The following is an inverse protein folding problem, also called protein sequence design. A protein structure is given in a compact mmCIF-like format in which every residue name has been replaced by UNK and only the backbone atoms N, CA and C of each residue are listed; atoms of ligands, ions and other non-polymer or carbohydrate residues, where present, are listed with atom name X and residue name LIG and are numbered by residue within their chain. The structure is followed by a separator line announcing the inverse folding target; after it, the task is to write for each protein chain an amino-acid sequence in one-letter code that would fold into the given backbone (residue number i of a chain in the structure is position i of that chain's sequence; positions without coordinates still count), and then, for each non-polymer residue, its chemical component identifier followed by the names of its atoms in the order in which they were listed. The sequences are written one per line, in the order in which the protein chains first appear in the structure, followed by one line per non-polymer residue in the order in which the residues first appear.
data_IF_508398883013
#
_entry.id   IF_508398883013
#
_cell.length_a   1.000
_cell.length_b   1.000
_cell.length_c   1.000
_cell.angle_alpha   90.00
_cell.angle_beta   90.00
_cell.angle_gamma   90.00
#
_symmetry.space_group_name_H-M   'P 1'
#
loop_
_entity.id
_entity.type
_entity.pdbx_description
1 polymer ?
#
# COMPACT_ATOMS: atom_id res chain seq x y z
N UNK A 1 -52.64 -46.10 -57.39
CA UNK A 1 -51.47 -47.09 -57.75
C UNK A 1 -50.65 -45.98 -56.57
N UNK A 2 -50.27 -46.06 -55.32
CA UNK A 2 -49.03 -46.66 -54.66
C UNK A 2 -47.62 -46.12 -55.05
N UNK A 3 -46.86 -45.16 -53.86
CA UNK A 3 -47.07 -46.10 -52.55
C UNK A 3 -46.12 -44.70 -51.72
N UNK A 4 -46.32 -45.29 -50.67
CA UNK A 4 -45.51 -44.64 -49.48
C UNK A 4 -43.84 -44.45 -49.28
N UNK A 5 -43.04 -43.83 -48.89
CA UNK A 5 -42.82 -43.72 -47.85
C UNK A 5 -42.16 -43.03 -46.82
N UNK A 6 -41.97 -42.97 -45.76
CA UNK A 6 -42.09 -42.14 -44.34
C UNK A 6 -40.14 -42.29 -44.49
N UNK A 7 -40.12 -40.87 -43.62
CA UNK A 7 -38.67 -40.77 -42.50
C UNK A 7 -38.92 -39.71 -41.71
N UNK A 8 -39.05 -38.71 -41.02
CA UNK A 8 -38.35 -39.37 -39.12
C UNK A 8 -37.00 -38.74 -39.47
N UNK A 9 -37.29 -37.52 -38.51
CA UNK A 9 -35.87 -36.99 -37.95
C UNK A 9 -35.72 -35.65 -37.07
N UNK A 10 -36.57 -36.04 -36.43
CA UNK A 10 -36.34 -35.12 -34.81
C UNK A 10 -34.60 -34.91 -34.72
N UNK A 11 -34.33 -33.84 -34.35
CA UNK A 11 -33.34 -33.85 -33.25
C UNK A 11 -33.13 -32.30 -32.74
N UNK A 12 -33.50 -32.00 -32.01
CA UNK A 12 -32.86 -31.20 -30.41
C UNK A 12 -31.82 -30.78 -30.56
N UNK A 13 -30.76 -29.89 -30.75
CA UNK A 13 -29.77 -29.56 -29.86
C UNK A 13 -29.55 -28.27 -29.68
N UNK A 14 -30.58 -27.65 -29.29
CA UNK A 14 -29.51 -26.60 -27.38
C UNK A 14 -28.10 -26.42 -28.14
N UNK A 15 -27.90 -25.27 -28.71
CA UNK A 15 -26.63 -24.19 -28.74
C UNK A 15 -26.70 -23.49 -27.77
N UNK A 16 -25.88 -22.84 -26.69
CA UNK A 16 -26.50 -21.88 -25.80
C UNK A 16 -25.59 -20.95 -26.55
N UNK A 17 -26.16 -19.71 -26.62
CA UNK A 17 -25.62 -18.57 -26.76
C UNK A 17 -24.55 -18.26 -25.68
N UNK A 18 -23.35 -18.63 -25.57
CA UNK A 18 -22.33 -18.04 -24.69
C UNK A 18 -21.95 -16.86 -24.76
N UNK A 19 -22.69 -15.71 -24.04
CA UNK A 19 -22.54 -14.83 -23.45
C UNK A 19 -21.18 -14.73 -22.71
N UNK A 20 -20.29 -14.88 -23.74
CA UNK A 20 -18.81 -14.54 -23.54
C UNK A 20 -19.11 -13.19 -22.36
N UNK A 21 -19.12 -12.23 -21.70
CA UNK A 21 -18.75 -11.19 -20.82
C UNK A 21 -17.17 -12.11 -20.38
N UNK A 22 -16.76 -11.06 -21.53
CA UNK A 22 -15.31 -11.01 -21.84
C UNK A 22 -15.25 -10.00 -20.49
N UNK A 23 -14.24 -9.97 -19.51
CA UNK A 23 -13.53 -9.74 -18.22
C UNK A 23 -12.84 -8.58 -19.02
N UNK A 24 -13.28 -7.20 -18.88
CA UNK A 24 -12.94 -6.47 -19.35
C UNK A 24 -11.41 -6.25 -18.28
N UNK A 25 -10.84 -6.30 -18.45
CA UNK A 25 -9.24 -6.68 -17.59
C UNK A 25 -9.07 -5.30 -17.46
N UNK A 26 -9.51 -4.45 -16.12
CA UNK A 26 -8.65 -3.08 -16.21
C UNK A 26 -7.30 -3.12 -15.81
N UNK A 27 -6.41 -2.92 -16.73
CA UNK A 27 -4.86 -3.11 -16.44
C UNK A 27 -4.52 -2.47 -15.33
N UNK A 28 -4.55 -3.11 -14.06
CA UNK A 28 -4.29 -2.49 -12.85
C UNK A 28 -2.39 -2.10 -12.92
N UNK A 29 -1.51 -1.31 -13.19
CA UNK A 29 -0.10 -0.71 -12.93
C UNK A 29 0.27 0.09 -11.49
N UNK A 30 1.04 -1.00 -11.82
CA UNK A 30 1.57 -0.96 -9.89
C UNK A 30 3.28 -0.36 -9.95
N UNK A 31 3.40 0.85 -9.56
CA UNK A 31 4.55 1.94 -9.47
C UNK A 31 5.53 0.93 -7.99
N UNK A 32 6.07 1.20 -8.00
CA UNK A 32 6.91 0.89 -6.47
C UNK A 32 8.29 1.89 -6.92
N UNK A 33 8.15 2.51 -6.16
CA UNK A 33 9.31 3.47 -5.40
C UNK A 33 10.32 3.33 -4.19
N UNK A 34 11.34 2.89 -4.17
CA UNK A 34 12.01 2.22 -3.19
C UNK A 34 13.21 2.51 -3.39
N UNK A 35 14.26 2.19 -1.80
CA UNK A 35 15.87 2.37 -2.05
C UNK A 35 16.50 1.08 -3.23
N UNK A 36 17.65 1.66 -3.49
CA UNK A 36 18.05 0.65 -4.15
C UNK A 36 18.41 -1.10 -3.48
N UNK A 37 18.62 -0.40 -2.52
CA UNK A 37 18.83 -1.80 -1.00
C UNK A 37 17.79 -2.85 -1.08
N UNK A 38 16.63 -2.40 -1.43
CA UNK A 38 15.11 -3.42 -1.24
C UNK A 38 15.14 -4.28 -1.90
N UNK A 39 14.65 -5.52 -1.61
CA UNK A 39 14.77 -7.20 -2.37
C UNK A 39 13.11 -7.32 -2.55
N UNK A 40 12.46 -6.10 -3.24
CA UNK A 40 11.70 -6.08 -3.39
C UNK A 40 10.91 -7.40 -4.40
N UNK A 41 11.76 -6.97 -6.26
CA UNK A 41 11.66 -8.27 -6.81
C UNK A 41 11.96 -9.45 -6.43
N UNK A 42 13.05 -10.34 -5.68
CA UNK A 42 13.28 -11.43 -5.57
C UNK A 42 11.71 -11.30 -4.42
N UNK A 43 11.16 -10.93 -3.28
CA UNK A 43 10.23 -10.98 -2.56
C UNK A 43 9.10 -11.06 -3.25
N UNK A 44 8.79 -10.04 -4.29
CA UNK A 44 7.58 -10.60 -5.53
C UNK A 44 7.39 -11.99 -5.99
N UNK A 45 8.71 -12.39 -6.79
CA UNK A 45 8.77 -13.80 -7.30
C UNK A 45 8.57 -15.21 -5.90
N UNK A 46 9.12 -14.61 -5.36
CA UNK A 46 8.86 -15.35 -3.74
C UNK A 46 7.41 -15.78 -3.24
N UNK A 47 6.80 -14.66 -3.31
CA UNK A 47 5.28 -14.72 -3.62
C UNK A 47 4.62 -14.92 -4.13
N UNK A 48 4.88 -14.91 -5.53
CA UNK A 48 3.79 -15.35 -6.45
C UNK A 48 4.20 -16.78 -6.77
N UNK A 49 5.71 -17.12 -6.25
CA UNK A 49 5.68 -18.33 -6.49
C UNK A 49 4.93 -19.50 -5.45
N UNK A 50 4.48 -18.96 -4.20
CA UNK A 50 4.44 -19.66 -3.73
C UNK A 50 2.29 -19.66 -3.44
N UNK A 51 1.91 -18.29 -4.32
CA UNK A 51 0.46 -18.35 -4.17
C UNK A 51 0.09 -18.86 -5.79
N UNK A 52 0.74 -18.57 -6.92
CA UNK A 52 0.56 -19.11 -8.34
C UNK A 52 1.22 -20.42 -8.51
N UNK A 53 0.68 -21.12 -9.03
CA UNK A 53 0.87 -22.89 -10.00
C UNK A 53 1.87 -22.42 -11.08
N UNK A 54 0.70 -21.35 -11.83
CA UNK A 54 0.83 -20.90 -13.48
C UNK A 54 1.55 -20.26 -13.41
N UNK A 55 3.22 -20.32 -13.62
CA UNK A 55 4.76 -19.57 -13.79
C UNK A 55 4.21 -18.11 -14.97
N UNK A 56 3.33 -18.75 -16.70
CA UNK A 56 3.16 -17.58 -17.26
C UNK A 56 2.33 -16.41 -16.92
N UNK A 57 1.16 -16.92 -16.10
CA UNK A 57 0.40 -15.34 -15.29
C UNK A 57 1.22 -15.24 -14.52
N UNK A 58 1.57 -15.18 -13.47
CA UNK A 58 2.52 -14.49 -12.55
C UNK A 58 3.53 -13.85 -12.89
N UNK A 59 4.27 -13.96 -14.41
CA UNK A 59 5.24 -13.37 -15.30
C UNK A 59 4.11 -12.21 -15.76
N UNK A 60 2.76 -12.31 -16.25
CA UNK A 60 2.27 -11.25 -16.87
C UNK A 60 1.76 -10.13 -15.87
N UNK A 61 1.70 -11.11 -14.74
CA UNK A 61 1.45 -9.92 -13.34
C UNK A 61 2.41 -9.37 -12.77
N UNK A 62 3.90 -9.56 -12.92
CA UNK A 62 5.01 -8.75 -13.34
C UNK A 62 5.45 -7.91 -13.87
N UNK A 63 4.74 -7.82 -14.99
CA UNK A 63 4.63 -7.20 -16.34
C UNK A 63 4.18 -6.21 -16.09
N UNK A 64 3.23 -5.92 -14.80
CA UNK A 64 2.40 -4.10 -14.63
C UNK A 64 3.32 -3.83 -13.81
N UNK A 65 4.09 -4.34 -13.05
CA UNK A 65 5.14 -3.90 -12.15
C UNK A 65 6.16 -2.79 -12.58
N UNK A 66 6.39 -2.04 -12.25
CA UNK A 66 7.45 -1.10 -12.41
C UNK A 66 8.14 -0.42 -11.42
N UNK A 67 9.49 -0.88 -10.90
CA UNK A 67 10.15 -0.39 -10.14
C UNK A 67 11.23 0.98 -10.29
N UNK A 68 10.80 1.28 -9.64
CA UNK A 68 12.00 2.78 -9.69
C UNK A 68 12.80 2.78 -8.42
N UNK A 69 14.20 2.44 -8.78
CA UNK A 69 14.99 2.79 -7.13
C UNK A 69 16.06 3.56 -6.82
N UNK A 70 15.62 4.54 -5.84
CA UNK A 70 16.47 5.37 -5.82
C UNK A 70 17.96 5.30 -4.71
N UNK A 71 18.87 6.19 -4.70
CA UNK A 71 20.05 6.17 -3.57
C UNK A 71 19.33 7.46 -2.54
N UNK A 72 19.12 8.56 -2.85
CA UNK A 72 19.12 9.40 -1.43
C UNK A 72 17.74 10.00 -1.77
N UNK A 73 17.43 11.51 -1.12
CA UNK A 73 16.32 12.23 -1.33
C UNK A 73 16.30 12.75 -2.52
N UNK A 74 17.32 12.82 -3.10
CA UNK A 74 17.30 13.81 -4.98
C UNK A 74 16.76 12.98 -5.36
N UNK A 75 17.57 11.56 -5.61
CA UNK A 75 16.58 10.82 -6.77
C UNK A 75 15.42 9.71 -6.24
N UNK A 76 14.91 10.07 -5.03
CA UNK A 76 13.51 9.63 -4.57
C UNK A 76 12.66 10.66 -5.17
N UNK A 77 12.82 12.22 -5.13
CA UNK A 77 12.21 13.20 -5.46
C UNK A 77 12.03 13.29 -7.01
N UNK A 78 12.97 12.74 -7.79
CA UNK A 78 13.39 12.18 -9.24
C UNK A 78 12.13 11.41 -9.55
N UNK A 79 12.41 9.86 -8.81
CA UNK A 79 11.10 8.75 -8.96
C UNK A 79 10.11 9.11 -9.09
N UNK A 80 9.71 10.26 -8.00
CA UNK A 80 8.29 10.20 -7.81
C UNK A 80 7.96 11.25 -9.02
N UNK A 81 8.60 12.39 -9.66
CA UNK A 81 8.12 13.20 -10.52
C UNK A 81 7.85 12.22 -11.78
N UNK A 82 8.97 11.29 -12.11
CA UNK A 82 8.92 10.31 -13.09
C UNK A 82 7.38 9.70 -12.93
N UNK A 83 6.95 9.22 -12.16
CA UNK A 83 5.27 8.22 -11.76
C UNK A 83 5.10 9.74 -11.78
N UNK A 84 4.66 10.83 -11.57
CA UNK A 84 2.94 11.77 -11.73
C UNK A 84 3.43 11.86 -13.12
N UNK A 85 4.72 12.06 -14.20
CA UNK A 85 4.30 12.47 -15.11
C UNK A 85 4.14 11.56 -15.97
N UNK A 86 4.10 9.89 -15.49
CA UNK A 86 3.61 8.96 -16.28
C UNK A 86 2.29 8.72 -16.02
N UNK A 87 1.46 9.19 -15.02
CA UNK A 87 0.26 8.83 -14.72
C UNK A 87 -0.26 9.73 -15.30
N UNK A 88 0.08 10.90 -15.37
CA UNK A 88 -0.74 11.92 -16.02
C UNK A 88 -0.20 11.89 -17.57
N UNK A 89 0.49 11.39 -18.64
CA UNK A 89 0.51 10.90 -19.48
C UNK A 89 -0.59 9.52 -19.80
N UNK A 90 -0.52 9.09 -18.75
CA UNK A 90 -1.56 7.84 -18.86
C UNK A 90 -2.45 8.43 -18.74
N UNK A 91 -3.01 9.40 -17.85
CA UNK A 91 -4.44 9.73 -17.86
C UNK A 91 -4.78 10.67 -18.79
N UNK A 92 -4.46 11.25 -19.87
CA UNK A 92 -4.10 11.98 -20.88
C UNK A 92 -4.55 11.12 -22.21
N UNK A 93 -4.01 10.12 -22.13
CA UNK A 93 -3.70 9.12 -23.60
C UNK A 93 -5.17 8.51 -23.23
N UNK A 94 -5.86 8.27 -22.31
CA UNK A 94 -7.10 7.73 -22.30
C UNK A 94 -8.63 9.02 -22.68
N UNK A 95 -9.11 9.32 -23.57
CA UNK A 95 -10.11 10.33 -24.19
C UNK A 95 -11.51 9.61 -23.77
N UNK A 96 -11.93 9.25 -22.68
CA UNK A 96 -13.19 8.83 -22.70
C UNK A 96 -13.76 8.82 -21.31
N UNK A 97 -12.79 8.76 -20.43
CA UNK A 97 -13.01 8.31 -18.44
C UNK A 97 -13.73 9.99 -18.40
N UNK A 98 -13.50 10.88 -18.56
CA UNK A 98 -13.66 12.35 -18.30
C UNK A 98 -14.77 12.83 -18.08
N UNK A 99 -16.46 11.77 -18.53
CA UNK A 99 -17.83 12.48 -18.11
C UNK A 99 -18.29 11.89 -17.84
N UNK A 100 -18.15 11.09 -16.25
CA UNK A 100 -19.30 10.45 -15.60
C UNK A 100 -19.37 11.52 -14.15
N UNK A 101 -19.10 12.82 -14.21
CA UNK A 101 -19.31 13.78 -13.17
C UNK A 101 -20.96 13.96 -13.27
N UNK A 102 -21.99 13.06 -13.70
CA UNK A 102 -23.51 13.27 -13.27
C UNK A 102 -23.67 12.18 -13.73
N UNK A 103 -24.54 11.16 -12.85
CA UNK A 103 -25.74 10.43 -12.60
C UNK A 103 -25.10 8.79 -12.80
N UNK A 104 -25.40 8.70 -11.34
CA UNK A 104 -25.90 7.23 -10.85
C UNK A 104 -24.76 5.81 -10.42
N UNK A 105 -24.59 6.07 -8.99
CA UNK A 105 -24.81 4.64 -7.97
C UNK A 105 -24.46 3.93 -8.94
N UNK A 106 -22.68 3.34 -9.07
CA UNK A 106 -22.29 2.62 -9.07
C UNK A 106 -20.92 2.30 -8.48
N UNK A 107 -20.65 1.83 -7.50
CA UNK A 107 -19.74 1.91 -6.43
C UNK A 107 -17.77 1.39 -7.08
N UNK A 108 -17.87 1.11 -8.16
CA UNK A 108 -16.78 0.22 -8.95
C UNK A 108 -15.93 1.19 -9.82
N UNK A 109 -15.95 2.54 -9.11
CA UNK A 109 -14.29 3.11 -9.83
C UNK A 109 -13.03 2.34 -9.81
N UNK A 110 -13.05 1.62 -10.63
CA UNK A 110 -11.71 0.80 -11.17
C UNK A 110 -10.49 1.34 -10.80
N UNK A 111 -9.69 1.00 -9.77
CA UNK A 111 -8.15 1.47 -9.58
C UNK A 111 -7.21 1.14 -10.39
N UNK A 112 -6.81 2.14 -11.46
CA UNK A 112 -5.34 1.44 -12.62
C UNK A 112 -4.67 1.92 -12.06
N UNK A 113 -4.22 2.60 -11.24
CA UNK A 113 -3.00 2.86 -10.83
C UNK A 113 -2.71 2.81 -9.22
N UNK A 114 -1.56 1.77 -8.72
CA UNK A 114 -1.17 1.95 -7.74
C UNK A 114 0.44 2.23 -7.67
N UNK A 115 0.64 3.58 -6.65
CA UNK A 115 2.00 3.74 -5.99
C UNK A 115 2.51 3.05 -4.82
N UNK A 116 3.89 3.07 -4.19
CA UNK A 116 4.17 2.47 -3.48
C UNK A 116 5.30 2.87 -2.94
N UNK A 117 5.70 4.00 -2.31
CA UNK A 117 6.41 4.36 -2.23
C UNK A 117 7.14 4.08 -0.49
N UNK A 118 8.66 3.43 -0.75
CA UNK A 118 9.09 2.39 0.48
C UNK A 118 10.27 3.58 1.32
N UNK A 119 10.85 3.54 2.06
CA UNK A 119 12.34 4.29 2.77
C UNK A 119 11.96 5.36 2.74
N UNK A 120 10.69 6.52 2.69
CA UNK A 120 11.14 7.84 3.11
C UNK A 120 11.59 8.12 4.13
N UNK A 121 11.07 7.39 5.42
CA UNK A 121 11.80 7.81 6.70
C UNK A 121 13.11 7.77 6.57
N UNK A 122 13.97 6.88 6.34
CA UNK A 122 15.55 6.29 6.55
C UNK A 122 15.88 7.27 5.97
N UNK A 123 15.73 7.50 4.41
CA UNK A 123 16.12 8.62 3.56
C UNK A 123 16.10 10.12 3.68
N UNK A 124 14.84 10.60 4.67
CA UNK A 124 15.03 11.55 5.45
C UNK A 124 16.21 12.04 6.59
N UNK A 125 15.84 10.67 7.25
CA UNK A 125 16.92 10.57 8.16
C UNK A 125 18.28 10.62 7.76
N UNK A 126 18.79 10.02 6.86
CA UNK A 126 20.08 10.27 6.32
C UNK A 126 20.38 11.39 5.55
N UNK A 127 19.38 12.33 4.82
CA UNK A 127 19.64 13.58 4.63
C UNK A 127 19.81 14.92 5.92
N UNK A 128 18.99 14.32 6.47
CA UNK A 128 19.11 15.45 7.92
C UNK A 128 20.76 15.32 8.70
N UNK A 129 20.75 13.78 8.83
CA UNK A 129 22.23 13.75 8.77
C UNK A 129 23.65 14.32 8.28
N UNK A 130 23.19 14.53 6.79
CA UNK A 130 24.38 14.82 5.96
C UNK A 130 24.11 16.60 6.05
N UNK A 131 22.89 16.77 5.86
CA UNK A 131 22.73 18.48 5.02
C UNK A 131 21.92 19.09 6.20
N UNK A 132 21.63 18.67 7.43
CA UNK A 132 21.15 19.56 8.41
C UNK A 132 19.56 19.69 8.22
N UNK A 133 18.47 20.12 9.59
CA UNK A 133 17.34 19.35 9.70
C UNK A 133 16.50 20.62 8.64
N UNK A 134 16.58 22.12 8.31
CA UNK A 134 15.98 23.11 8.09
C UNK A 134 15.86 22.50 6.73
N UNK A 135 17.27 21.96 6.30
CA UNK A 135 17.35 21.61 4.65
C UNK A 135 16.13 20.27 4.59
N UNK A 136 16.61 19.44 5.13
CA UNK A 136 15.62 18.33 4.57
C UNK A 136 14.19 19.00 5.12
N UNK A 137 13.53 19.99 5.98
CA UNK A 137 12.48 20.08 5.98
C UNK A 137 11.59 20.82 4.88
N UNK A 138 12.36 22.30 4.09
CA UNK A 138 12.37 22.53 3.35
C UNK A 138 11.90 21.36 2.21
N UNK A 139 12.73 20.81 1.41
CA UNK A 139 12.53 19.27 0.73
C UNK A 139 11.19 18.59 0.99
N UNK A 140 11.03 18.42 1.96
CA UNK A 140 9.73 17.29 2.81
C UNK A 140 8.81 18.26 2.43
N UNK A 141 8.33 19.66 2.39
CA UNK A 141 7.52 20.16 1.83
C UNK A 141 6.86 20.08 0.53
N UNK A 142 8.29 20.09 0.01
CA UNK A 142 8.18 20.23 -1.51
C UNK A 142 8.07 18.64 -2.43
N UNK A 143 8.47 17.68 -1.44
CA UNK A 143 7.97 16.04 -1.84
C UNK A 143 6.85 15.64 -1.59
N UNK A 144 6.39 16.51 -0.83
CA UNK A 144 4.96 16.14 -0.01
C UNK A 144 3.63 16.49 -0.82
N UNK A 145 4.06 17.70 -1.15
CA UNK A 145 3.39 18.17 -2.09
C UNK A 145 2.90 17.62 -3.75
N UNK A 146 4.32 17.35 -3.60
CA UNK A 146 4.67 16.38 -5.03
C UNK A 146 3.84 15.48 -5.42
N UNK A 147 3.89 14.39 -3.99
CA UNK A 147 2.95 13.13 -3.55
C UNK A 147 1.32 13.26 -3.47
N UNK A 148 1.12 14.58 -2.79
CA UNK A 148 -0.39 14.93 -2.90
C UNK A 148 -1.46 15.38 -4.18
N UNK A 149 -0.11 16.12 -4.74
CA UNK A 149 -0.70 16.65 -6.44
C UNK A 149 -0.83 14.68 -7.31
N UNK A 150 0.17 13.72 -6.93
CA UNK A 150 -0.06 12.78 -7.94
C UNK A 150 -1.24 11.98 -7.27
N UNK A 151 -1.66 12.27 -5.99
CA UNK A 151 -2.47 11.38 -5.50
C UNK A 151 -4.39 12.22 -5.45
N UNK A 152 -3.76 13.15 -6.34
CA UNK A 152 -5.10 13.94 -6.50
C UNK A 152 -5.16 14.09 -8.02
N UNK A 153 -4.36 13.23 -8.90
CA UNK A 153 -4.29 13.23 -10.41
C UNK A 153 -5.80 12.44 -10.82
N UNK A 154 -6.18 13.05 -12.07
CA UNK A 154 -7.72 12.47 -12.55
C UNK A 154 -7.86 11.32 -12.46
N UNK A 155 -6.64 10.79 -12.96
CA UNK A 155 -6.42 9.07 -12.98
C UNK A 155 -6.76 8.63 -11.40
N UNK A 156 -6.73 9.26 -10.54
CA UNK A 156 -7.10 8.49 -8.96
C UNK A 156 -6.05 7.67 -8.76
N UNK A 157 -4.84 7.39 -8.62
CA UNK A 157 -3.98 6.69 -8.11
C UNK A 157 -4.00 6.33 -6.58
N UNK A 158 -3.69 5.27 -6.00
CA UNK A 158 -3.76 4.46 -4.99
C UNK A 158 -2.53 5.21 -4.72
N UNK A 159 -1.93 5.74 -3.76
CA UNK A 159 -0.60 6.21 -3.05
C UNK A 159 -0.46 5.98 -1.66
N UNK A 160 0.35 4.92 -1.47
CA UNK A 160 0.50 4.05 -0.47
C UNK A 160 2.07 4.79 0.26
N UNK A 161 2.39 5.11 1.69
CA UNK A 161 3.45 4.87 1.75
C UNK A 161 4.10 4.49 3.16
N UNK A 162 5.18 3.45 2.76
CA UNK A 162 5.40 2.74 4.11
C UNK A 162 6.45 3.18 4.70
N UNK A 163 6.05 3.80 5.84
CA UNK A 163 6.79 4.29 7.15
C UNK A 163 7.09 3.57 8.32
N UNK A 164 8.04 3.89 9.18
CA UNK A 164 8.66 3.21 10.17
C UNK A 164 8.34 3.25 11.21
N UNK A 165 7.39 2.37 12.31
CA UNK A 165 6.92 2.49 13.44
C UNK A 165 7.86 2.02 14.28
N UNK A 166 8.74 2.70 15.46
CA UNK A 166 8.44 2.48 16.78
C UNK A 166 7.39 1.90 17.49
N UNK A 167 7.97 0.70 19.01
CA UNK A 167 6.99 0.42 19.91
C UNK A 167 7.66 0.62 21.05
N UNK A 168 6.93 1.46 21.88
CA UNK A 168 7.10 1.32 23.30
C UNK A 168 5.97 1.14 23.87
N UNK A 169 6.59 0.01 25.33
CA UNK A 169 5.42 -0.61 26.34
C UNK A 169 5.65 0.46 27.63
N UNK A 170 4.22 0.57 27.43
CA UNK A 170 3.65 1.71 28.35
C UNK A 170 3.70 1.20 30.31
N UNK A 171 4.60 1.99 30.79
CA UNK A 171 4.70 1.16 32.45
C UNK A 171 6.30 1.35 32.71
N UNK A 172 7.34 1.17 31.79
CA UNK A 172 8.34 1.32 32.51
C UNK A 172 9.02 2.63 32.92
N UNK A 173 8.15 3.15 34.43
CA UNK A 173 9.04 4.57 35.09
C UNK A 173 10.67 4.05 35.64
N UNK A 174 11.84 4.71 34.77
CA UNK A 174 12.93 4.38 35.50
C UNK A 174 14.00 2.64 34.95
N UNK A 175 14.12 3.09 33.70
CA UNK A 175 15.37 2.30 33.60
C UNK A 175 16.17 3.26 32.40
N UNK A 176 16.96 4.18 33.29
CA UNK A 176 18.12 4.85 32.20
C UNK A 176 18.59 4.09 31.52
N UNK A 177 18.06 3.43 30.16
CA UNK A 177 19.21 3.03 28.89
C UNK A 177 19.41 4.33 28.67
N UNK A 178 20.45 5.13 29.04
CA UNK A 178 21.43 5.70 27.90
C UNK A 178 22.17 5.63 26.50
N UNK A 179 21.29 4.82 25.87
CA UNK A 179 22.22 4.01 24.65
C UNK A 179 21.13 4.29 23.56
N UNK A 180 19.77 5.13 23.32
CA UNK A 180 19.19 5.80 22.32
C UNK A 180 18.60 7.32 22.77
N UNK A 181 18.83 7.57 23.72
CA UNK A 181 18.59 8.69 23.76
C UNK A 181 19.05 10.24 23.08
N UNK A 182 20.23 9.75 21.92
CA UNK A 182 20.73 10.47 21.04
C UNK A 182 20.01 10.76 19.43
N UNK A 183 18.94 11.44 19.27
CA UNK A 183 18.67 11.91 17.54
C UNK A 183 17.72 10.70 17.05
N UNK A 184 16.86 10.48 17.73
CA UNK A 184 15.53 9.70 17.34
C UNK A 184 13.73 9.71 18.01
N UNK A 185 14.28 10.85 18.63
CA UNK A 185 12.61 10.62 19.05
C UNK A 185 11.29 11.29 17.70
N UNK A 186 10.97 9.76 17.72
CA UNK A 186 9.96 9.87 16.78
C UNK A 186 8.72 10.21 18.03
N UNK A 187 7.28 10.68 16.96
CA UNK A 187 6.07 11.08 17.71
C UNK A 187 5.23 10.26 17.98
N UNK A 188 4.58 10.10 18.99
CA UNK A 188 3.63 9.20 19.60
C UNK A 188 2.20 8.97 18.37
N UNK A 189 1.83 7.86 18.26
CA UNK A 189 0.58 8.21 17.34
C UNK A 189 -0.31 8.29 18.33
N UNK A 190 -1.55 9.10 18.26
CA UNK A 190 -2.51 9.00 19.07
C UNK A 190 -3.17 7.37 19.64
N UNK A 191 -4.11 7.60 20.84
CA UNK A 191 -4.59 6.45 21.17
C UNK A 191 -5.20 5.46 20.74
N UNK A 192 -5.17 5.60 19.48
CA UNK A 192 -5.96 4.40 18.48
C UNK A 192 -5.00 3.25 18.04
N UNK A 193 -3.92 3.87 18.30
CA UNK A 193 -2.06 2.96 17.57
C UNK A 193 -1.43 2.72 19.44
N UNK A 194 -2.54 1.93 20.30
CA UNK A 194 -1.58 1.34 21.18
C UNK A 194 -1.86 -0.05 21.08
N UNK A 195 -1.00 -0.91 21.08
CA UNK A 195 -1.04 -2.36 21.02
C UNK A 195 -1.49 -3.19 22.05
N UNK A 196 -1.74 -4.20 22.28
CA UNK A 196 -3.24 -4.94 22.65
C UNK A 196 -2.33 -4.98 24.17
N UNK A 197 -0.71 -5.13 24.66
CA UNK A 197 -0.63 -5.19 25.93
C UNK A 197 -0.39 -3.28 26.71
N UNK A 198 -1.00 -2.52 25.75
CA UNK A 198 -0.91 -1.05 26.11
C UNK A 198 0.95 -0.22 25.89
N UNK A 199 1.20 -1.11 24.63
CA UNK A 199 2.23 -0.48 23.88
C UNK A 199 2.00 0.33 23.53
N UNK A 200 2.58 1.61 23.48
CA UNK A 200 2.73 3.08 22.73
C UNK A 200 3.33 3.15 20.91
N UNK A 201 2.66 3.49 19.91
CA UNK A 201 3.37 3.12 18.61
C UNK A 201 3.79 4.70 18.38
N UNK A 202 4.88 4.39 17.96
CA UNK A 202 5.52 6.02 17.43
C UNK A 202 6.02 6.15 16.05
N UNK A 203 5.60 6.79 15.49
CA UNK A 203 6.49 7.54 13.41
C UNK A 203 7.55 7.96 14.02
N UNK A 204 9.07 6.71 13.20
CA UNK A 204 10.53 7.43 13.32
C UNK A 204 10.44 7.91 12.17
N UNK A 205 10.83 9.22 12.14
CA UNK A 205 11.41 9.90 10.85
C UNK A 205 12.60 11.32 11.27
N UNK A 206 13.59 10.52 11.76
CA UNK A 206 14.97 11.20 11.77
C UNK A 206 15.08 11.87 13.10
N UNK A 207 13.61 12.82 13.01
CA UNK A 207 13.22 13.53 14.49
C UNK A 207 12.17 14.21 14.55
N UNK A 208 11.66 14.48 15.58
CA UNK A 208 10.26 14.82 16.58
C UNK A 208 9.46 15.51 15.39
N UNK A 209 10.09 16.93 14.82
CA UNK A 209 9.83 17.63 13.70
C UNK A 209 9.64 16.76 12.76
N UNK A 210 10.39 16.46 11.73
CA UNK A 210 10.14 15.58 10.60
C UNK A 210 9.01 14.62 10.85
N UNK A 211 9.41 13.77 12.09
CA UNK A 211 8.22 13.10 12.20
C UNK A 211 6.57 13.40 12.23
N UNK A 212 6.34 14.62 12.86
CA UNK A 212 5.70 15.35 12.95
C UNK A 212 4.70 16.11 11.58
N UNK A 213 6.02 16.97 10.89
CA UNK A 213 5.14 17.39 9.56
C UNK A 213 4.84 16.53 8.57
N UNK A 214 5.31 14.70 8.71
CA UNK A 214 4.94 13.88 7.39
C UNK A 214 3.49 13.19 8.27
N UNK A 215 3.57 13.18 9.27
CA UNK A 215 2.28 12.55 10.27
C UNK A 215 1.43 13.72 9.66
N UNK A 216 1.51 15.05 9.54
CA UNK A 216 0.29 16.15 9.33
C UNK A 216 0.11 16.46 7.81
N UNK A 217 1.01 15.57 7.23
CA UNK A 217 0.70 15.24 5.65
C UNK A 217 0.36 14.12 4.80
N UNK A 218 -0.07 13.07 6.21
CA UNK A 218 -0.68 11.91 5.62
C UNK A 218 -2.52 12.23 6.24
N UNK A 219 -3.14 11.97 5.13
CA UNK A 219 -4.64 11.48 4.96
C UNK A 219 -5.14 10.33 5.79
N UNK A 220 -4.54 9.70 5.93
CA UNK A 220 -4.86 8.50 6.34
C UNK A 220 -3.71 7.58 6.55
N UNK A 221 -3.25 6.97 8.46
CA UNK A 221 -2.30 6.00 8.96
C UNK A 221 -2.91 5.14 9.02
N UNK A 222 -2.25 3.94 7.94
CA UNK A 222 -2.72 2.42 8.52
C UNK A 222 -1.34 1.50 9.14
N UNK A 223 -1.84 1.57 10.06
CA UNK A 223 -0.67 0.12 11.12
C UNK A 223 -1.25 -0.81 10.60
N UNK A 224 -0.54 -1.79 9.99
CA UNK A 224 -0.29 -3.07 9.56
C UNK A 224 0.26 -3.85 11.02
N UNK A 225 -0.52 -4.35 11.88
CA UNK A 225 0.10 -4.99 13.00
C UNK A 225 0.86 -6.09 13.09
N UNK A 226 1.70 -6.74 13.27
CA UNK A 226 2.69 -8.13 13.09
C UNK A 226 2.01 -9.48 14.09
N UNK A 227 1.47 -9.46 12.92
CA UNK A 227 1.32 -11.17 13.14
C UNK A 227 1.80 -12.36 12.26
N UNK A 228 2.52 -11.61 11.64
CA UNK A 228 3.64 -12.33 10.70
C UNK A 228 4.60 -12.52 11.05
N UNK A 229 5.30 -12.14 12.23
CA UNK A 229 6.46 -12.85 13.29
C UNK A 229 6.65 -12.23 14.33
N UNK A 230 5.65 -11.28 15.20
CA UNK A 230 6.24 -11.08 16.17
C UNK A 230 5.75 -11.73 17.48
N UNK A 231 5.42 -12.87 16.85
CA UNK A 231 5.32 -13.46 18.45
C UNK A 231 5.81 -15.11 17.67
N UNK A 232 7.60 -15.35 17.84
CA UNK A 232 8.11 -16.25 18.26
C UNK A 232 7.65 -16.16 20.24
N UNK A 233 7.60 -17.26 20.44
CA UNK A 233 7.10 -18.03 21.69
C UNK A 233 7.59 -17.16 22.88
N UNK A 234 6.83 -17.01 24.03
CA UNK A 234 7.25 -17.14 25.09
C UNK A 234 6.00 -16.57 26.23
N UNK A 235 4.61 -16.57 25.70
CA UNK A 235 3.95 -16.39 26.54
C UNK A 235 2.53 -17.47 26.39
N UNK A 236 3.58 -18.23 27.74
CA UNK A 236 2.49 -19.67 27.83
C UNK A 236 0.75 -19.93 28.38
N UNK A 237 0.62 -18.27 28.72
CA UNK A 237 -0.73 -17.95 29.15
C UNK A 237 -1.53 -16.97 28.45
N UNK A 238 -2.18 -16.32 26.89
CA UNK A 238 -2.81 -16.78 26.23
C UNK A 238 -2.95 -16.96 25.26
N UNK A 239 -4.14 -17.70 25.07
CA UNK A 239 -5.20 -18.33 24.68
C UNK A 239 -5.61 -17.43 23.46
N UNK A 240 -4.58 -16.98 22.42
CA UNK A 240 -4.76 -16.46 21.24
C UNK A 240 -5.09 -17.61 20.20
N UNK A 241 -5.89 -18.27 19.48
CA UNK A 241 -5.53 -18.88 18.28
C UNK A 241 -6.01 -18.28 16.98
N UNK A 242 -4.79 -17.74 16.89
CA UNK A 242 -4.58 -17.21 15.54
C UNK A 242 -3.30 -15.59 15.28
N UNK A 243 -3.29 -15.51 14.09
CA UNK A 243 -2.28 -14.46 13.37
C UNK A 243 -3.39 -13.59 13.24
N UNK A 244 -3.30 -12.89 14.05
CA UNK A 244 -4.06 -11.53 13.95
C UNK A 244 -3.33 -9.95 13.54
N UNK A 245 -3.80 -9.87 12.57
CA UNK A 245 -3.47 -8.52 11.65
C UNK A 245 -4.27 -7.41 11.89
N UNK A 246 -3.76 -6.58 13.04
CA UNK A 246 -4.77 -5.60 13.48
C UNK A 246 -4.39 -4.06 12.20
N UNK A 247 -5.61 -3.92 12.17
CA UNK A 247 -5.36 -2.33 11.56
C UNK A 247 -6.14 -1.42 11.99
N UNK A 248 -5.49 -0.36 11.96
CA UNK A 248 -5.96 0.83 13.06
C UNK A 248 -5.69 1.86 11.98
N UNK A 249 -6.72 2.48 11.22
CA UNK A 249 -6.90 3.92 10.43
C UNK A 249 -7.17 4.97 11.20
N UNK A 250 -5.89 6.03 10.99
CA UNK A 250 -6.59 7.66 11.52
C UNK A 250 -6.89 8.11 10.00
N UNK A 251 -7.96 8.83 10.14
CA UNK A 251 -8.19 9.95 8.92
C UNK A 251 -8.48 10.94 9.77
N UNK A 252 -7.35 11.95 8.38
CA UNK A 252 -7.41 13.52 8.87
C UNK A 252 -8.83 14.30 9.52
N UNK A 253 -9.65 13.73 8.96
CA UNK A 253 -11.31 14.42 9.59
C UNK A 253 -11.97 13.51 10.98
N UNK A 254 -10.89 12.76 11.50
CA UNK A 254 -11.39 12.16 12.63
C UNK A 254 -12.32 11.59 12.47
N UNK A 255 -13.25 10.94 11.40
CA UNK A 255 -14.58 10.38 11.64
C UNK A 255 -14.37 8.71 11.92
N UNK A 256 -13.27 8.25 11.16
CA UNK A 256 -12.97 6.99 11.32
C UNK A 256 -11.13 6.10 11.94
N UNK A 257 -10.90 7.02 12.97
CA UNK A 257 -10.00 7.02 13.68
C UNK A 257 -10.40 5.50 15.11
N UNK A 258 -9.30 4.89 14.77
CA UNK A 258 -9.77 3.81 15.87
C UNK A 258 -10.33 2.74 15.58
N UNK A 259 -10.45 2.57 14.01
CA UNK A 259 -11.32 1.16 14.21
C UNK A 259 -10.01 0.21 13.94
N UNK A 260 -10.76 -0.70 14.75
CA UNK A 260 -9.89 -2.11 14.98
C UNK A 260 -10.70 -2.81 14.18
N UNK A 261 -9.94 -3.51 13.35
CA UNK A 261 -10.44 -5.02 12.46
C UNK A 261 -9.47 -6.18 12.69
N UNK A 262 -9.97 -7.68 12.79
CA UNK A 262 -8.60 -8.54 13.16
C UNK A 262 -9.24 -9.40 11.79
N UNK A 263 -8.09 -9.79 11.04
CA UNK A 263 -8.02 -10.47 9.92
C UNK A 263 -7.19 -11.83 10.36
N UNK A 264 -8.27 -12.71 10.03
CA UNK A 264 -7.27 -14.06 10.20
C UNK A 264 -6.66 -14.55 8.74
N UNK A 265 -5.45 -14.08 8.59
CA UNK A 265 -4.88 -15.08 7.28
C UNK A 265 -5.32 -16.04 6.94
N UNK A 266 -5.50 -16.29 5.99
CA UNK A 266 -6.24 -17.69 5.62
C UNK A 266 -4.59 -18.85 5.57
N UNK A 267 -5.44 -19.86 6.36
CA UNK A 267 -4.03 -20.96 6.58
C UNK A 267 -3.42 -21.19 5.22
N UNK A 268 -2.51 -21.51 4.65
CA UNK A 268 -2.01 -21.84 4.03
C UNK A 268 -2.42 -23.49 3.24
#
# INVERSE_FOLDING_TARGET
MAGQSDALGDSDQQGTSKDQVRPSSSSLLVYIVAPHTSQTIPLLHTILAKRMSDSAAAIDLLKKVQLLQFFDLAGLVESIGEVNESVYQLSQAMPGSHRAFASSSSTDQDLRTIVLIEGLAPTLTAAQRRSGIVWVHALLAGLIRSITQLSQLTARPLVLISVFVGVQLAGQPGNEIKSLERDGQGIPLESAFSGPNGEEYRLLCGSASLSRALEASLDRLIHVGDALGRVPARQRHQRFPGQYVVEVIKDRIGSTSGLWTTWKVPKP
#
